data_IF_866898021078
#
_entry.id   IF_866898021078
#
_cell.length_a   1.000
_cell.length_b   1.000
_cell.length_c   1.000
_cell.angle_alpha   90.00
_cell.angle_beta   90.00
_cell.angle_gamma   90.00
#
_symmetry.space_group_name_H-M   'P 1'
#
loop_
_entity.id
_entity.type
_entity.pdbx_description
1 polymer ?
#
# COMPACT_ATOMS: atom_id res chain seq x y z
N UNK A 1 -77.18 -28.87 -27.29
CA UNK A 1 -76.04 -28.90 -26.45
C UNK A 1 -74.84 -27.81 -27.41
N UNK A 2 -74.35 -26.50 -26.97
CA UNK A 2 -73.26 -25.86 -27.58
C UNK A 2 -73.62 -25.42 -28.81
N UNK A 3 -73.04 -23.71 -28.63
CA UNK A 3 -73.36 -22.78 -29.29
C UNK A 3 -71.74 -22.67 -30.10
N UNK A 4 -71.39 -22.21 -31.47
CA UNK A 4 -70.08 -21.61 -31.27
C UNK A 4 -69.80 -20.04 -31.09
N UNK A 5 -68.90 -19.66 -30.73
CA UNK A 5 -68.68 -18.39 -31.00
C UNK A 5 -67.18 -18.46 -31.19
N UNK A 6 -66.30 -17.60 -31.85
CA UNK A 6 -64.74 -17.10 -32.44
C UNK A 6 -64.22 -15.87 -31.44
N UNK A 7 -63.25 -16.18 -30.81
CA UNK A 7 -62.91 -14.56 -30.23
C UNK A 7 -61.35 -14.87 -30.51
N UNK A 8 -60.67 -13.48 -31.57
CA UNK A 8 -59.56 -12.78 -31.15
C UNK A 8 -58.72 -12.99 -30.42
N UNK A 9 -57.18 -13.06 -30.84
CA UNK A 9 -56.35 -12.71 -30.15
C UNK A 9 -56.12 -11.29 -29.90
N UNK A 10 -55.83 -10.57 -28.88
CA UNK A 10 -55.54 -9.22 -28.58
C UNK A 10 -53.94 -9.47 -28.42
N UNK A 11 -53.06 -8.93 -28.70
CA UNK A 11 -51.27 -8.28 -28.72
C UNK A 11 -51.14 -7.21 -27.43
N UNK A 12 -50.93 -7.74 -26.42
CA UNK A 12 -50.87 -6.87 -25.21
C UNK A 12 -49.44 -6.45 -25.42
N UNK A 13 -48.66 -5.00 -25.65
CA UNK A 13 -47.52 -4.74 -25.92
C UNK A 13 -47.21 -3.89 -24.43
N UNK A 14 -46.33 -4.53 -24.21
CA UNK A 14 -45.81 -4.25 -22.37
C UNK A 14 -44.68 -3.12 -22.92
N UNK A 15 -44.82 -1.96 -22.53
CA UNK A 15 -43.50 -0.60 -22.85
C UNK A 15 -42.76 -1.20 -21.41
N UNK A 16 -41.74 -1.17 -21.57
CA UNK A 16 -40.52 -1.72 -20.47
C UNK A 16 -39.89 -0.37 -20.54
N UNK A 17 -40.50 0.88 -19.31
CA UNK A 17 -39.90 1.75 -19.06
C UNK A 17 -38.15 1.59 -18.70
N UNK A 18 -37.38 1.82 -19.85
CA UNK A 18 -36.00 1.90 -19.44
C UNK A 18 -35.58 3.20 -18.14
N UNK A 19 -35.50 2.56 -16.94
CA UNK A 19 -34.80 3.79 -15.99
C UNK A 19 -33.10 3.78 -16.22
N UNK A 20 -32.90 4.89 -17.04
CA UNK A 20 -31.26 5.14 -16.71
C UNK A 20 -30.78 5.35 -15.03
N UNK A 21 -29.99 4.06 -14.92
CA UNK A 21 -29.05 3.86 -13.60
C UNK A 21 -27.99 5.19 -14.06
N UNK A 22 -28.29 5.89 -13.06
CA UNK A 22 -26.72 7.17 -13.20
C UNK A 22 -26.02 6.15 -12.31
N UNK A 23 -24.55 5.94 -13.35
CA UNK A 23 -23.64 5.27 -12.44
C UNK A 23 -22.71 6.68 -11.86
N UNK A 24 -22.76 6.64 -11.19
CA UNK A 24 -22.33 7.20 -10.04
C UNK A 24 -20.60 6.82 -9.72
N UNK A 25 -19.87 7.13 -11.02
CA UNK A 25 -18.46 6.77 -10.84
C UNK A 25 -17.60 7.49 -9.43
N UNK A 26 -17.83 6.16 -9.04
CA UNK A 26 -16.94 6.41 -7.24
C UNK A 26 -15.57 6.89 -7.59
N UNK A 27 -14.94 7.73 -7.33
CA UNK A 27 -13.88 8.51 -7.90
C UNK A 27 -13.19 7.92 -6.40
N UNK A 28 -11.82 6.39 -6.51
CA UNK A 28 -11.32 5.99 -5.57
C UNK A 28 -10.21 7.02 -5.30
N UNK A 29 -10.46 7.44 -3.77
CA UNK A 29 -9.79 8.65 -3.12
C UNK A 29 -8.29 8.22 -3.43
N UNK A 30 -7.69 8.98 -4.25
CA UNK A 30 -5.80 8.90 -4.15
C UNK A 30 -5.25 8.80 -2.75
N UNK A 31 -4.34 7.58 -2.83
CA UNK A 31 -2.98 7.05 -1.89
C UNK A 31 -2.69 8.42 -1.53
N UNK A 32 -2.11 8.32 -0.25
CA UNK A 32 -1.19 9.15 0.49
C UNK A 32 0.01 9.13 -0.10
N UNK A 33 1.32 9.40 -0.62
CA UNK A 33 2.23 9.45 -0.58
C UNK A 33 3.09 9.27 0.67
N UNK A 34 4.24 8.29 0.92
CA UNK A 34 5.04 8.37 1.63
C UNK A 34 6.22 8.07 1.22
N UNK A 35 7.50 9.03 2.69
CA UNK A 35 8.98 8.63 2.45
C UNK A 35 9.48 7.68 3.21
N UNK A 36 9.89 6.65 3.07
CA UNK A 36 10.95 6.18 4.15
C UNK A 36 12.75 6.68 3.59
N UNK A 37 13.21 6.35 4.84
CA UNK A 37 14.85 6.57 5.04
C UNK A 37 15.34 5.45 5.50
N UNK A 38 16.83 5.23 5.30
CA UNK A 38 17.77 4.59 5.92
C UNK A 38 18.92 5.71 6.40
N UNK A 39 19.59 5.20 7.37
CA UNK A 39 21.23 5.62 8.23
C UNK A 39 21.67 4.76 9.05
N UNK A 40 22.64 4.62 8.98
CA UNK A 40 23.62 3.65 9.30
C UNK A 40 24.89 4.40 10.10
N UNK A 41 24.76 3.78 11.48
CA UNK A 41 25.68 4.17 12.32
C UNK A 41 26.36 2.49 12.65
N UNK A 42 27.54 2.87 12.26
CA UNK A 42 28.64 1.81 11.85
C UNK A 42 27.30 0.55 11.42
N UNK A 43 26.85 -0.60 11.84
CA UNK A 43 25.84 -1.67 11.78
C UNK A 43 24.47 -1.32 11.93
N UNK A 44 24.35 -0.18 12.82
CA UNK A 44 22.68 0.25 13.58
C UNK A 44 22.28 0.89 12.31
N UNK A 45 20.86 0.07 11.91
CA UNK A 45 20.34 0.55 10.74
C UNK A 45 18.76 1.57 11.11
N UNK A 46 18.42 2.23 11.06
CA UNK A 46 17.92 3.36 11.42
C UNK A 46 16.94 4.35 10.18
N UNK A 47 15.92 5.00 10.48
CA UNK A 47 15.32 5.42 9.84
C UNK A 47 14.20 6.25 10.42
N UNK A 48 13.39 7.19 9.20
CA UNK A 48 12.06 7.92 9.39
C UNK A 48 11.16 7.51 8.26
N UNK A 49 9.93 7.84 8.58
CA UNK A 49 8.56 7.59 7.66
C UNK A 49 8.15 9.25 8.11
N UNK A 50 8.25 9.57 6.60
CA UNK A 50 7.28 10.90 6.75
C UNK A 50 6.47 10.59 5.60
N UNK A 51 5.10 11.57 5.82
CA UNK A 51 3.90 11.59 5.29
C UNK A 51 3.37 12.93 5.80
N UNK A 52 2.61 13.82 4.34
CA UNK A 52 1.18 15.07 5.04
C UNK A 52 -0.11 14.09 5.95
N UNK A 53 0.13 12.95 5.94
CA UNK A 53 -0.93 12.52 7.15
C UNK A 53 -0.47 11.19 8.02
N UNK A 54 0.63 11.88 8.69
CA UNK A 54 1.63 10.92 9.85
C UNK A 54 0.94 9.86 10.31
N UNK A 55 -0.29 10.72 11.24
CA UNK A 55 -0.96 9.61 11.94
C UNK A 55 -1.54 8.07 11.25
N UNK A 56 -1.74 8.34 10.13
CA UNK A 56 -2.67 7.53 8.97
C UNK A 56 -1.73 7.02 8.64
N UNK A 57 -0.07 7.31 7.73
CA UNK A 57 0.54 6.97 7.00
C UNK A 57 2.11 6.72 7.27
N UNK A 58 2.06 7.04 8.35
CA UNK A 58 3.80 6.94 9.24
C UNK A 58 3.17 6.23 10.72
N UNK A 59 2.18 6.19 11.14
CA UNK A 59 2.28 5.58 12.52
C UNK A 59 2.06 4.23 12.39
N UNK A 60 2.80 3.26 12.96
CA UNK A 60 2.36 2.00 13.61
C UNK A 60 2.74 1.58 12.25
N UNK A 61 3.68 2.19 11.67
CA UNK A 61 4.15 0.73 10.17
C UNK A 61 5.20 0.27 10.10
N UNK A 62 5.41 -1.13 9.88
CA UNK A 62 6.27 -1.99 9.77
C UNK A 62 6.95 -1.44 8.47
N UNK A 63 8.75 -1.45 9.44
CA UNK A 63 9.27 -1.43 8.11
C UNK A 63 10.17 -2.13 7.76
N UNK A 64 10.44 -2.63 6.84
CA UNK A 64 11.15 -4.09 6.80
C UNK A 64 12.58 -3.68 5.83
N UNK A 65 14.24 -3.95 6.18
CA UNK A 65 14.90 -3.91 5.77
C UNK A 65 15.46 -5.32 5.07
N UNK A 66 15.67 -5.01 3.78
CA UNK A 66 16.19 -5.49 3.00
C UNK A 66 17.83 -5.82 2.58
N UNK A 67 18.61 -6.73 2.86
CA UNK A 67 20.31 -6.84 2.83
C UNK A 67 20.26 -6.73 0.91
N UNK A 68 21.34 -6.53 0.30
CA UNK A 68 21.44 -6.15 -1.24
C UNK A 68 22.65 -7.51 -1.97
N UNK A 69 21.98 -8.35 -2.50
CA UNK A 69 23.41 -9.16 -2.66
C UNK A 69 23.78 -8.72 -4.34
N UNK A 70 22.89 -8.59 -5.20
CA UNK A 70 23.24 -7.72 -6.59
C UNK A 70 22.50 -6.36 -6.50
N UNK A 71 21.96 -6.57 -7.32
CA UNK A 71 20.67 -5.30 -8.17
C UNK A 71 19.52 -4.39 -6.54
N UNK A 72 18.98 -3.54 -6.39
CA UNK A 72 18.57 -3.61 -5.56
C UNK A 72 17.15 -3.73 -5.83
N UNK A 73 16.30 -4.69 -5.56
CA UNK A 73 14.84 -5.19 -6.15
C UNK A 73 15.28 -6.44 -7.27
N UNK A 74 16.13 -7.10 -7.30
CA UNK A 74 16.51 -8.30 -7.89
C UNK A 74 16.07 -9.54 -7.92
N UNK A 75 15.37 -9.44 -6.75
CA UNK A 75 14.62 -10.95 -6.63
C UNK A 75 15.53 -11.62 -5.48
N UNK A 76 16.74 -11.30 -5.42
CA UNK A 76 17.53 -11.82 -4.94
C UNK A 76 18.13 -11.20 -3.42
N UNK A 77 17.33 -10.07 -3.16
CA UNK A 77 17.72 -9.63 -1.96
C UNK A 77 16.38 -10.19 -0.44
N UNK A 78 17.31 -10.15 0.54
CA UNK A 78 17.56 -11.17 1.09
C UNK A 78 16.42 -10.46 2.72
N UNK A 79 15.42 -10.37 3.21
CA UNK A 79 14.49 -9.78 4.02
C UNK A 79 15.61 -10.41 5.61
N UNK A 80 16.14 -8.64 6.20
CA UNK A 80 17.21 -8.88 6.82
C UNK A 80 16.81 -8.88 7.96
N UNK A 81 15.69 -7.54 8.85
CA UNK A 81 15.03 -6.73 9.88
C UNK A 81 14.15 -6.07 9.41
N UNK A 82 13.13 -6.07 10.57
CA UNK A 82 12.07 -4.79 10.49
C UNK A 82 12.11 -4.33 12.20
N UNK A 83 11.22 -3.44 12.09
CA UNK A 83 11.03 -2.67 13.08
C UNK A 83 10.24 -1.86 12.77
N UNK A 84 8.48 -1.49 13.64
CA UNK A 84 7.86 -0.72 13.75
C UNK A 84 8.23 0.33 14.12
N UNK A 85 7.62 1.38 13.46
CA UNK A 85 8.04 3.18 13.72
C UNK A 85 7.45 3.46 14.80
N UNK A 86 7.63 4.21 15.68
CA UNK A 86 7.70 4.87 16.76
C UNK A 86 7.72 6.45 17.03
N UNK A 87 6.77 6.89 17.41
CA UNK A 87 6.66 8.46 17.64
C UNK A 87 8.22 9.11 18.65
N UNK A 88 8.86 9.62 17.96
CA UNK A 88 10.19 10.34 19.28
C UNK A 88 10.50 11.51 18.32
N UNK A 89 10.13 12.57 19.13
CA UNK A 89 10.48 13.62 19.26
C UNK A 89 9.87 14.76 17.97
N UNK A 90 8.85 14.42 17.76
CA UNK A 90 7.75 14.82 16.55
C UNK A 90 8.00 14.44 15.55
N UNK A 91 8.47 13.17 15.55
CA UNK A 91 8.85 12.25 13.66
C UNK A 91 8.87 10.93 14.32
N UNK A 92 7.90 9.88 13.25
CA UNK A 92 8.04 8.69 13.08
C UNK A 92 9.44 7.63 12.69
N UNK A 93 9.88 7.41 14.44
CA UNK A 93 10.96 6.80 13.41
C UNK A 93 11.19 5.52 14.14
N UNK A 94 12.59 4.54 13.20
CA UNK A 94 12.57 3.44 13.34
C UNK A 94 13.81 3.39 13.60
N UNK A 95 14.10 1.55 14.21
CA UNK A 95 15.50 1.26 13.86
C UNK A 95 15.33 0.16 14.49
N UNK A 96 16.08 -0.82 13.62
CA UNK A 96 16.68 -2.23 13.61
C UNK A 96 17.74 -2.59 15.37
N UNK A 97 17.89 -1.38 15.63
CA UNK A 97 19.24 -1.97 16.54
C UNK A 97 20.35 -2.57 15.96
N UNK A 98 21.12 -2.87 16.89
CA UNK A 98 22.65 -3.43 16.06
C UNK A 98 22.54 -4.65 16.23
N UNK A 99 22.69 -4.33 14.51
CA UNK A 99 22.49 -6.09 13.77
C UNK A 99 24.10 -6.65 13.64
N UNK A 100 25.08 -6.15 13.88
CA UNK A 100 26.26 -6.11 13.97
C UNK A 100 26.83 -6.74 12.42
N UNK A 101 25.74 -6.20 11.25
CA UNK A 101 25.97 -7.42 9.82
C UNK A 101 26.24 -5.97 9.18
N UNK A 102 27.57 -5.97 8.58
CA UNK A 102 28.08 -5.55 7.18
C UNK A 102 27.54 -5.55 5.85
N UNK A 103 27.10 -4.67 5.04
CA UNK A 103 26.79 -4.53 3.56
C UNK A 103 25.51 -3.72 3.07
N UNK A 104 24.79 -4.01 2.24
CA UNK A 104 24.49 -3.05 1.39
C UNK A 104 22.55 -2.91 1.99
N UNK A 105 22.53 -2.03 1.78
CA UNK A 105 20.52 -2.40 2.61
C UNK A 105 19.81 -1.32 2.27
N UNK A 106 18.62 -1.63 1.76
CA UNK A 106 17.39 -0.50 1.89
C UNK A 106 16.14 -0.40 2.96
N UNK A 107 15.49 0.09 3.08
CA UNK A 107 14.24 0.03 3.87
C UNK A 107 12.91 0.20 2.80
N UNK A 108 11.62 -1.17 3.37
CA UNK A 108 10.78 -0.80 2.60
C UNK A 108 9.39 -0.68 3.55
N UNK A 109 8.63 0.17 3.03
CA UNK A 109 6.76 -0.06 3.19
C UNK A 109 5.72 -0.61 2.15
N UNK A 110 5.51 -1.81 2.48
CA UNK A 110 4.03 -2.09 2.16
C UNK A 110 2.81 -1.18 1.79
N UNK A 111 2.36 -0.95 0.97
CA UNK A 111 0.90 0.33 0.86
C UNK A 111 -0.03 -0.71 1.06
N UNK A 112 -0.80 0.14 2.00
CA UNK A 112 -1.95 0.32 2.41
C UNK A 112 -3.18 0.65 1.45
N UNK A 113 -4.63 0.35 2.10
CA UNK A 113 -5.90 0.85 1.86
C UNK A 113 -5.42 2.63 1.28
N UNK A 114 -4.93 3.60 2.16
CA UNK A 114 -4.59 4.91 2.49
C UNK A 114 -3.59 5.34 1.87
N UNK A 115 -2.25 4.56 1.84
CA UNK A 115 -0.79 5.15 1.88
C UNK A 115 -0.52 4.09 0.62
N UNK A 116 0.43 5.01 -0.12
CA UNK A 116 1.40 4.17 -1.04
C UNK A 116 2.33 3.22 -0.37
N UNK A 117 3.33 2.58 -1.32
CA UNK A 117 4.25 1.82 -0.76
C UNK A 117 5.27 2.67 -0.78
N UNK A 118 6.69 2.90 0.10
CA UNK A 118 7.84 3.55 -0.14
C UNK A 118 9.10 2.51 0.11
N UNK A 119 10.06 2.57 -0.53
CA UNK A 119 11.51 2.34 -0.88
C UNK A 119 12.24 3.52 -0.82
N UNK A 120 13.28 3.13 0.44
CA UNK A 120 14.52 3.98 0.71
C UNK A 120 15.64 3.91 -0.24
N UNK A 121 16.28 4.61 -0.53
CA UNK A 121 17.87 4.79 -1.31
C UNK A 121 18.64 3.47 -0.61
N UNK A 122 19.73 2.92 -1.25
CA UNK A 122 20.57 1.78 -0.68
C UNK A 122 21.49 2.56 -0.28
N UNK A 123 22.06 2.51 1.20
CA UNK A 123 23.24 2.42 1.57
C UNK A 123 23.86 1.75 2.04
N UNK A 124 24.93 2.05 2.48
CA UNK A 124 26.18 0.86 2.85
C UNK A 124 26.64 1.05 4.58
N UNK A 125 26.20 -0.41 5.43
CA UNK A 125 26.80 -0.07 6.56
C UNK A 125 28.26 -0.82 7.15
N UNK A 126 29.11 -0.47 7.78
CA UNK A 126 30.06 -0.69 7.56
C UNK A 126 30.82 -0.25 9.41
N UNK A 127 31.83 -1.20 9.51
CA UNK A 127 32.93 -1.10 10.94
C UNK A 127 33.02 0.10 10.75
#
# INVERSE_FOLDING_TARGET
>A
MRALVAASSALVACGLALVPVDAHATSAAARADVTVTITADGTDLSGVVKSERPRVCAADRTVVVFKVHGTPGGGDDDRFASDTTDLQGGRYVWSTGNTGTEGRFYAHLKATADCKAATSRVIRAQR
#
